data_IF_840506767978
#
_entry.id   IF_840506767978
#
_cell.length_a   1.000
_cell.length_b   1.000
_cell.length_c   1.000
_cell.angle_alpha   90.00
_cell.angle_beta   90.00
_cell.angle_gamma   90.00
#
_symmetry.space_group_name_H-M   'P 1'
#
loop_
_entity.id
_entity.type
_entity.pdbx_description
1 polymer ?
#
# COMPACT_ATOMS: atom_id res chain seq x y z
N UNK A 1 6.51 32.17 -29.31
CA UNK A 1 5.26 30.87 -29.03
C UNK A 1 5.69 29.52 -29.44
N UNK A 2 6.01 28.45 -28.23
CA UNK A 2 5.90 27.49 -28.47
C UNK A 2 5.01 26.86 -28.05
N UNK A 3 4.33 26.03 -29.03
CA UNK A 3 3.09 25.31 -28.91
C UNK A 3 3.13 24.23 -27.70
N UNK A 4 2.68 24.81 -26.51
CA UNK A 4 2.05 23.87 -25.86
C UNK A 4 1.14 22.25 -26.43
N UNK A 5 2.19 21.21 -26.59
CA UNK A 5 1.67 19.68 -26.60
C UNK A 5 1.30 19.51 -25.41
N UNK A 6 -0.59 19.51 -25.80
CA UNK A 6 -0.78 18.98 -24.87
C UNK A 6 -0.53 17.62 -24.53
N UNK A 7 -0.30 17.50 -23.07
CA UNK A 7 -0.05 15.79 -22.48
C UNK A 7 -1.27 14.97 -23.30
N UNK A 8 -1.10 14.25 -24.28
CA UNK A 8 -1.96 13.06 -25.08
C UNK A 8 -2.48 12.20 -23.48
N UNK A 9 -3.95 12.47 -23.37
CA UNK A 9 -4.55 11.90 -22.81
C UNK A 9 -3.94 9.85 -23.02
N UNK A 10 -3.45 9.49 -22.19
CA UNK A 10 -3.03 8.27 -22.65
C UNK A 10 -4.40 7.40 -23.39
N UNK A 11 -4.39 6.81 -24.58
CA UNK A 11 -5.41 5.73 -25.01
C UNK A 11 -5.62 5.24 -24.15
N UNK A 12 -6.60 4.50 -23.29
CA UNK A 12 -6.84 3.01 -22.69
C UNK A 12 -6.80 2.44 -24.14
N UNK A 13 -5.16 1.32 -23.37
CA UNK A 13 -5.26 -0.20 -24.61
C UNK A 13 -5.11 -0.85 -23.59
N UNK A 14 -5.48 -2.01 -24.03
CA UNK A 14 -4.69 -3.48 -23.16
C UNK A 14 -3.33 -2.62 -22.45
N UNK A 15 -2.51 -3.15 -23.04
CA UNK A 15 -1.08 -2.57 -23.29
C UNK A 15 -0.86 -1.48 -21.87
N UNK A 16 -1.72 -0.63 -21.90
CA UNK A 16 -1.08 0.41 -21.06
C UNK A 16 -2.03 0.16 -19.78
N UNK A 17 -3.59 -0.72 -19.81
CA UNK A 17 -3.63 -1.30 -18.91
C UNK A 17 -2.87 -2.13 -17.89
N UNK A 18 -2.02 -3.35 -18.22
CA UNK A 18 -1.42 -4.17 -18.29
C UNK A 18 0.00 -3.22 -17.53
N UNK A 19 0.68 -2.21 -18.39
CA UNK A 19 1.75 -1.50 -17.28
C UNK A 19 1.00 -0.65 -16.78
N UNK A 20 -0.02 -0.33 -16.42
CA UNK A 20 -0.62 0.20 -14.48
C UNK A 20 -0.70 -0.62 -13.50
N UNK A 21 -1.11 -1.91 -14.14
CA UNK A 21 -0.89 -3.45 -12.42
C UNK A 21 0.44 -3.40 -12.47
N UNK A 22 1.61 -3.33 -13.14
CA UNK A 22 2.65 -3.63 -12.75
C UNK A 22 3.45 -2.68 -12.00
N UNK A 23 2.98 -1.48 -12.09
CA UNK A 23 3.81 0.15 -11.93
C UNK A 23 2.76 0.33 -10.61
N UNK A 24 1.45 0.17 -10.96
CA UNK A 24 0.97 1.03 -9.53
C UNK A 24 0.34 0.53 -7.91
N UNK A 25 0.05 -0.47 -8.56
CA UNK A 25 -0.88 -1.75 -7.79
C UNK A 25 0.34 -3.05 -7.13
N UNK A 26 1.29 -2.77 -7.16
CA UNK A 26 2.24 -3.73 -6.15
C UNK A 26 2.36 -3.89 -4.73
N UNK A 27 2.40 -2.81 -4.57
CA UNK A 27 1.66 -2.54 -2.63
C UNK A 27 0.68 -3.05 -2.41
N UNK A 28 -0.50 -2.31 -2.92
CA UNK A 28 -2.23 -2.55 -2.22
C UNK A 28 -2.07 -4.18 -3.30
N UNK A 29 -1.52 -4.83 -3.98
CA UNK A 29 -1.97 -5.87 -4.68
C UNK A 29 -1.19 -7.00 -3.41
N UNK A 30 -0.41 -6.65 -2.96
CA UNK A 30 0.22 -8.06 -2.16
C UNK A 30 -0.67 -7.61 -0.46
N UNK A 31 -1.13 -6.84 0.04
CA UNK A 31 -1.79 -6.87 0.94
C UNK A 31 -2.69 -8.11 1.52
N UNK A 32 -3.10 -8.97 0.83
CA UNK A 32 -3.69 -10.08 1.21
C UNK A 32 -2.74 -11.04 1.63
N UNK A 33 -1.49 -10.70 1.61
CA UNK A 33 -0.54 -11.69 1.93
C UNK A 33 -0.42 -11.65 3.43
N UNK A 34 -0.90 -10.99 3.97
CA UNK A 34 -0.99 -10.69 5.55
C UNK A 34 -2.24 -9.94 6.13
N UNK A 35 -2.85 -9.47 5.94
CA UNK A 35 -3.77 -8.46 6.44
C UNK A 35 -4.92 -9.35 7.11
N UNK A 36 -5.40 -10.62 6.62
CA UNK A 36 -6.69 -11.03 7.46
C UNK A 36 -5.59 -12.01 8.27
N UNK A 37 -4.31 -12.11 8.31
CA UNK A 37 -3.66 -13.04 9.27
C UNK A 37 -3.29 -11.89 10.36
N UNK A 38 -3.24 -10.81 10.49
CA UNK A 38 -3.26 -9.49 11.13
C UNK A 38 -4.30 -8.83 11.72
N UNK A 39 -5.45 -9.23 11.51
CA UNK A 39 -6.66 -8.86 11.83
C UNK A 39 -6.93 -9.80 12.90
N UNK A 40 -7.01 -11.66 12.39
CA UNK A 40 -7.35 -12.63 13.52
C UNK A 40 -6.24 -12.91 14.53
N UNK A 41 -5.21 -12.79 14.08
CA UNK A 41 -3.71 -13.04 15.15
C UNK A 41 -3.62 -14.31 15.69
N UNK A 42 -3.67 -14.51 17.06
CA UNK A 42 -3.86 -15.69 17.87
C UNK A 42 -5.69 -15.65 18.81
N UNK A 43 -6.27 -14.78 18.66
CA UNK A 43 -7.84 -14.42 18.23
C UNK A 43 -8.53 -15.93 18.12
N UNK A 44 -9.69 -16.62 18.66
CA UNK A 44 -10.75 -17.41 18.63
C UNK A 44 -11.65 -16.70 17.41
N UNK A 45 -11.34 -17.74 16.38
CA UNK A 45 -11.77 -17.87 14.91
C UNK A 45 -13.36 -17.71 15.32
N UNK A 46 -14.55 -16.82 15.12
CA UNK A 46 -16.06 -16.59 15.30
C UNK A 46 -16.46 -15.50 14.39
N UNK A 47 -17.58 -15.72 13.95
CA UNK A 47 -18.79 -15.42 13.01
C UNK A 47 -18.16 -14.11 12.65
N UNK A 48 -18.32 -13.62 13.80
CA UNK A 48 -18.09 -11.46 14.01
C UNK A 48 -16.44 -11.19 13.67
N UNK A 49 -15.54 -11.83 14.39
CA UNK A 49 -14.23 -11.78 14.03
C UNK A 49 -14.14 -11.59 12.48
N UNK A 50 -14.60 -12.91 11.83
CA UNK A 50 -14.12 -13.14 10.37
C UNK A 50 -14.73 -11.96 9.32
N UNK A 51 -16.38 -12.18 9.37
CA UNK A 51 -16.94 -11.13 8.71
C UNK A 51 -16.86 -10.07 8.65
N UNK A 52 -16.85 -9.37 10.32
CA UNK A 52 -16.55 -8.32 10.74
C UNK A 52 -14.74 -7.52 10.45
N UNK A 53 -14.25 -8.63 10.30
CA UNK A 53 -13.30 -8.02 9.46
C UNK A 53 -12.96 -7.96 7.85
N UNK A 54 -13.70 -8.93 7.06
CA UNK A 54 -14.11 -8.76 5.90
C UNK A 54 -14.98 -7.07 5.78
N UNK A 55 -16.11 -7.26 6.09
CA UNK A 55 -16.35 -5.85 6.46
C UNK A 55 -16.06 -4.82 6.63
N UNK A 56 -14.97 -4.33 7.39
CA UNK A 56 -13.86 -3.91 7.76
C UNK A 56 -13.08 -3.53 6.44
N UNK A 57 -12.24 -4.50 5.83
CA UNK A 57 -11.33 -4.61 4.71
C UNK A 57 -12.51 -3.84 3.49
N UNK A 58 -13.99 -4.45 3.09
CA UNK A 58 -14.73 -4.45 2.16
C UNK A 58 -14.39 -2.40 2.00
N UNK A 59 -15.26 -1.80 3.22
CA UNK A 59 -15.70 -0.64 3.69
C UNK A 59 -14.41 0.72 3.54
N UNK A 60 -13.38 -0.04 4.11
CA UNK A 60 -12.35 1.03 3.60
C UNK A 60 -11.95 1.15 2.61
N UNK A 61 -11.73 -0.04 1.55
CA UNK A 61 -11.13 0.07 0.29
C UNK A 61 -12.15 1.23 -0.41
N UNK A 62 -13.41 1.06 -0.20
CA UNK A 62 -14.35 1.34 -0.34
C UNK A 62 -14.37 3.16 -0.65
N UNK A 63 -13.80 3.32 0.90
CA UNK A 63 -14.07 4.69 1.19
C UNK A 63 -12.62 5.10 1.39
N UNK A 64 -11.78 4.73 1.76
CA UNK A 64 -10.13 5.47 1.83
C UNK A 64 -9.64 5.13 0.22
N UNK A 65 -9.51 3.99 -0.50
CA UNK A 65 -9.01 3.80 -1.53
C UNK A 65 -9.85 4.12 -2.83
N UNK A 66 -10.62 3.88 -3.16
CA UNK A 66 -11.79 4.63 -4.00
C UNK A 66 -12.13 5.64 -4.26
N UNK A 67 -12.95 6.02 -3.33
CA UNK A 67 -13.58 7.19 -3.09
C UNK A 67 -12.66 8.54 -3.47
N UNK A 68 -11.96 7.93 -1.39
CA UNK A 68 -10.44 9.40 -1.57
C UNK A 68 -9.37 9.63 -2.31
N UNK A 69 -9.01 8.06 -2.93
CA UNK A 69 -7.62 8.50 -3.61
C UNK A 69 -8.19 8.45 -5.33
N UNK A 70 -8.74 7.36 -5.76
CA UNK A 70 -9.17 6.85 -7.13
C UNK A 70 -10.41 8.16 -7.87
N UNK A 71 -11.49 8.63 -7.07
CA UNK A 71 -12.17 9.84 -7.04
C UNK A 71 -12.12 10.80 -7.13
N UNK A 72 -11.48 11.09 -5.91
CA UNK A 72 -10.96 12.47 -5.59
C UNK A 72 -9.64 12.95 -5.77
N UNK A 73 -8.76 12.54 -5.10
CA UNK A 73 -7.42 12.63 -4.93
C UNK A 73 -6.41 12.71 -6.24
N UNK A 74 -7.13 11.56 -7.35
CA UNK A 74 -6.49 11.77 -8.73
C UNK A 74 -7.06 13.04 -9.84
N UNK A 75 -8.24 13.95 -9.02
CA UNK A 75 -8.05 15.01 -9.91
C UNK A 75 -7.33 15.88 -9.30
N UNK A 76 -6.31 16.04 -8.10
CA UNK A 76 -5.34 16.68 -7.93
C UNK A 76 -4.16 16.57 -8.95
N UNK A 77 -3.99 16.77 -9.82
CA UNK A 77 -3.23 16.75 -11.11
C UNK A 77 -2.16 18.32 -11.14
N UNK A 78 -1.01 17.77 -10.99
CA UNK A 78 -0.14 19.24 -11.31
C UNK A 78 0.75 18.98 -12.16
N UNK A 79 0.67 19.26 -13.55
CA UNK A 79 1.54 18.93 -14.58
C UNK A 79 1.15 17.87 -15.46
N UNK A 80 0.11 16.55 -14.98
CA UNK A 80 1.01 15.11 -14.96
C UNK A 80 1.09 14.59 -13.77
N UNK A 81 1.95 15.27 -12.97
CA UNK A 81 2.22 14.41 -11.86
C UNK A 81 1.41 14.38 -10.75
N UNK A 82 1.23 13.14 -9.76
CA UNK A 82 1.28 13.13 -8.26
C UNK A 82 1.86 13.18 -7.37
N UNK A 83 0.88 13.08 -5.90
CA UNK A 83 1.91 12.42 -4.73
C UNK A 83 1.43 13.82 -3.89
N UNK A 84 1.69 14.06 -2.46
CA UNK A 84 1.61 14.65 -1.57
C UNK A 84 2.40 16.02 -2.08
N UNK A 85 3.44 16.36 -2.57
CA UNK A 85 4.57 17.01 -2.47
C UNK A 85 3.97 18.14 -3.86
N UNK A 86 3.15 17.19 -4.75
CA UNK A 86 2.59 18.12 -6.25
C UNK A 86 0.89 18.50 -6.18
N UNK A 87 0.82 17.61 -4.70
CA UNK A 87 -0.70 18.37 -3.90
C UNK A 87 -0.18 19.33 -3.20
N UNK A 88 1.15 19.51 -2.43
CA UNK A 88 1.11 20.94 -1.58
C UNK A 88 1.36 22.11 -2.88
N UNK A 89 2.41 21.61 -4.13
CA UNK A 89 2.79 22.49 -4.82
C UNK A 89 1.46 22.93 -5.46
N UNK A 90 -0.26 22.44 -5.84
CA UNK A 90 -0.96 23.25 -6.56
C UNK A 90 -2.04 24.23 -5.30
N UNK A 91 -1.02 23.90 -3.84
CA UNK A 91 -2.10 24.68 -2.95
C UNK A 91 -1.51 25.83 -2.04
N UNK A 92 -0.28 25.62 -1.99
CA UNK A 92 0.89 26.22 -1.25
C UNK A 92 0.46 27.93 -1.31
N UNK A 93 0.04 28.33 -2.19
CA UNK A 93 -0.36 30.04 -2.44
C UNK A 93 -1.37 30.19 -1.55
N UNK A 94 -2.53 29.51 -0.85
CA UNK A 94 -3.12 29.48 -0.12
C UNK A 94 -3.28 29.53 1.00
N UNK A 95 -2.23 28.77 2.03
CA UNK A 95 -1.52 29.08 3.28
C UNK A 95 -0.24 28.77 3.41
N UNK A 96 0.47 29.42 3.98
CA UNK A 96 1.94 29.58 4.58
C UNK A 96 2.53 27.87 5.44
N UNK A 97 1.32 27.66 6.29
CA UNK A 97 0.84 26.36 7.43
C UNK A 97 0.87 25.24 6.35
N UNK A 98 0.72 25.11 5.13
CA UNK A 98 0.21 24.08 4.20
C UNK A 98 1.62 23.11 4.15
N UNK A 99 3.01 24.06 4.34
CA UNK A 99 4.47 23.49 4.67
C UNK A 99 4.37 22.10 5.57
N UNK A 100 3.45 22.37 6.46
CA UNK A 100 4.11 21.50 7.94
C UNK A 100 3.10 20.16 6.71
N UNK A 101 2.35 19.84 6.58
CA UNK A 101 1.43 18.61 6.26
C UNK A 101 2.17 18.19 5.16
N UNK A 102 2.88 19.51 4.18
CA UNK A 102 3.19 18.40 3.19
C UNK A 102 4.52 18.00 3.66
N UNK A 103 5.14 18.44 4.59
CA UNK A 103 6.74 17.90 4.95
C UNK A 103 6.71 16.71 5.73
N UNK A 104 5.24 16.36 6.87
CA UNK A 104 5.05 15.47 7.51
C UNK A 104 4.52 14.54 6.69
N UNK A 105 4.10 14.46 5.80
CA UNK A 105 3.20 13.70 4.47
C UNK A 105 4.53 13.07 4.05
N UNK A 106 5.31 13.80 3.55
CA UNK A 106 6.39 13.32 2.62
C UNK A 106 7.43 12.26 3.52
N UNK A 107 7.65 12.54 4.46
CA UNK A 107 8.33 12.28 5.42
C UNK A 107 8.07 10.85 5.76
N UNK A 108 6.95 10.58 5.98
CA UNK A 108 6.04 9.48 5.99
C UNK A 108 5.85 9.00 5.52
N UNK A 109 5.53 9.20 4.61
CA UNK A 109 5.78 8.53 2.87
C UNK A 109 7.25 7.67 2.67
N UNK A 110 8.23 8.20 3.06
CA UNK A 110 9.65 7.81 2.89
C UNK A 110 9.83 7.09 3.55
N UNK A 111 9.45 7.06 5.20
CA UNK A 111 9.49 6.16 6.15
C UNK A 111 8.98 4.85 5.91
N UNK A 112 7.44 4.85 4.75
CA UNK A 112 7.28 3.61 4.62
C UNK A 112 7.81 3.09 3.53
N UNK A 113 8.21 3.33 2.67
CA UNK A 113 9.90 3.07 1.67
C UNK A 113 10.26 2.02 2.45
N UNK A 114 11.09 2.18 3.87
CA UNK A 114 11.75 1.20 4.25
C UNK A 114 11.14 0.38 5.26
N UNK A 115 9.51 -0.14 5.53
CA UNK A 115 9.64 -1.03 5.99
C UNK A 115 8.39 -1.97 4.95
N UNK A 116 7.97 -0.85 4.03
CA UNK A 116 6.83 -2.00 2.88
C UNK A 116 7.71 -2.91 2.25
N UNK A 117 9.08 -2.76 1.69
CA UNK A 117 10.02 -3.99 1.07
C UNK A 117 10.05 -4.99 1.77
N UNK A 118 10.23 -4.62 3.26
CA UNK A 118 10.98 -5.97 3.96
C UNK A 118 9.39 -6.79 4.30
N UNK A 119 8.42 -6.11 4.84
CA UNK A 119 7.23 -6.63 4.88
C UNK A 119 6.80 -7.81 4.20
N UNK A 120 6.52 -7.35 2.81
CA UNK A 120 5.62 -7.69 1.86
C UNK A 120 6.74 -8.96 1.40
N UNK A 121 7.95 -8.62 0.95
CA UNK A 121 9.02 -9.92 0.63
C UNK A 121 8.84 -11.12 1.58
N UNK A 122 8.87 -10.29 3.09
CA UNK A 122 9.01 -11.48 4.00
C UNK A 122 7.80 -12.11 4.36
N UNK A 123 6.72 -11.73 3.90
CA UNK A 123 5.30 -12.15 3.97
C UNK A 123 5.26 -13.20 2.93
N UNK A 124 5.96 -12.62 1.77
CA UNK A 124 5.60 -13.97 0.59
C UNK A 124 6.71 -15.61 0.60
N UNK A 125 7.99 -14.86 0.94
CA UNK A 125 8.74 -15.95 1.72
C UNK A 125 8.51 -16.98 2.82
N UNK A 126 7.85 -16.15 4.20
CA UNK A 126 7.66 -16.96 4.88
C UNK A 126 6.18 -18.45 4.56
N UNK A 127 5.92 -18.01 3.06
CA UNK A 127 5.22 -18.99 2.74
C UNK A 127 5.77 -20.41 2.38
N UNK A 128 7.10 -20.58 2.47
CA UNK A 128 8.48 -21.58 1.96
C UNK A 128 8.15 -22.01 2.97
N UNK A 129 7.56 -22.15 4.61
CA UNK A 129 7.73 -22.88 6.01
C UNK A 129 6.96 -23.86 5.43
N UNK A 130 5.81 -23.61 5.13
CA UNK A 130 4.72 -24.81 4.64
C UNK A 130 5.60 -26.18 3.48
N UNK A 131 6.51 -25.80 2.97
CA UNK A 131 6.97 -26.51 2.01
C UNK A 131 8.71 -27.19 2.40
N UNK A 132 9.15 -26.31 3.24
CA UNK A 132 10.37 -26.58 3.94
C UNK A 132 10.45 -26.01 4.92
N UNK A 133 10.32 -26.83 6.23
CA UNK A 133 9.94 -26.61 7.48
C UNK A 133 11.30 -26.17 8.07
N UNK A 134 11.78 -24.91 8.69
CA UNK A 134 13.07 -24.59 9.26
C UNK A 134 14.00 -23.60 8.26
N UNK A 135 13.63 -23.39 6.74
CA UNK A 135 14.11 -22.67 6.21
C UNK A 135 14.44 -21.70 6.57
N UNK A 136 15.90 -20.85 6.58
CA UNK A 136 16.29 -19.50 7.23
C UNK A 136 15.32 -18.11 6.33
N UNK A 137 14.40 -18.06 6.84
CA UNK A 137 14.12 -16.83 5.94
C UNK A 137 14.60 -15.54 5.98
N UNK A 138 14.92 -14.84 7.00
CA UNK A 138 15.79 -13.87 7.22
C UNK A 138 16.54 -13.54 5.99
N UNK A 139 17.91 -14.56 6.17
CA UNK A 139 18.74 -14.33 4.79
C UNK A 139 17.93 -14.41 3.58
N UNK A 140 17.56 -15.31 3.39
CA UNK A 140 16.43 -14.90 2.03
C UNK A 140 15.76 -13.71 1.60
N UNK A 141 15.52 -12.95 2.76
CA UNK A 141 14.54 -11.90 2.55
C UNK A 141 15.80 -10.82 2.30
N UNK A 142 16.80 -10.88 2.72
CA UNK A 142 18.16 -9.95 3.14
C UNK A 142 18.67 -9.85 1.32
N UNK A 143 19.23 -11.26 1.01
CA UNK A 143 19.84 -11.73 -0.47
C UNK A 143 18.54 -10.90 -1.37
N UNK A 144 17.43 -11.31 -1.46
CA UNK A 144 16.52 -10.88 -2.17
C UNK A 144 16.78 -9.24 -2.67
N UNK A 145 16.19 -7.87 -0.94
CA UNK A 145 16.24 -6.73 -1.01
C UNK A 145 17.65 -6.29 -1.53
N UNK A 146 18.96 -7.17 -0.96
CA UNK A 146 20.31 -6.86 -1.40
C UNK A 146 20.54 -6.28 -2.91
N UNK A 147 19.83 -7.70 -3.83
CA UNK A 147 19.90 -8.08 -4.97
C UNK A 147 18.53 -6.45 -5.70
N UNK A 148 17.42 -6.40 -5.06
CA UNK A 148 17.13 -5.51 -5.41
C UNK A 148 17.36 -4.03 -5.74
N UNK A 149 17.85 -4.08 -4.16
CA UNK A 149 18.64 -2.14 -4.17
C UNK A 149 19.74 -2.07 -5.22
N UNK A 150 20.48 -3.22 -5.65
CA UNK A 150 22.08 -3.30 -6.49
C UNK A 150 21.33 -3.19 -7.50
N UNK A 151 20.09 -3.83 -8.00
CA UNK A 151 19.87 -3.64 -9.50
C UNK A 151 18.57 -2.15 -9.68
N UNK A 152 19.18 -1.01 -8.88
CA UNK A 152 18.50 0.36 -8.94
C UNK A 152 19.00 1.00 -9.88
N UNK A 153 20.95 0.77 -9.74
CA UNK A 153 21.62 1.43 -10.37
C UNK A 153 21.26 1.41 -11.81
N UNK A 154 21.16 0.33 -12.59
CA UNK A 154 20.55 0.52 -14.13
C UNK A 154 19.56 0.49 -14.48
N UNK A 155 18.79 1.06 -13.46
CA UNK A 155 17.33 1.80 -14.11
C UNK A 155 16.24 0.44 -14.29
N UNK A 156 15.25 0.39 -14.66
CA UNK A 156 14.12 -0.51 -14.31
C UNK A 156 13.17 0.04 -16.24
N UNK A 157 13.79 0.08 -16.98
CA UNK A 157 13.63 -0.07 -17.89
C UNK A 157 12.82 -1.22 -18.93
N UNK A 158 13.94 -2.58 -18.81
CA UNK A 158 14.13 -3.52 -19.23
C UNK A 158 13.03 -4.57 -18.58
N UNK A 159 13.29 -4.84 -17.15
CA UNK A 159 12.73 -5.53 -16.11
C UNK A 159 11.03 -4.81 -15.95
N UNK A 160 10.80 -3.41 -16.09
CA UNK A 160 9.32 -3.24 -16.25
C UNK A 160 8.38 -3.55 -17.17
N UNK A 161 9.04 -3.83 -18.06
CA UNK A 161 8.13 -4.96 -19.18
C UNK A 161 7.52 -5.71 -18.89
N UNK A 162 8.26 -6.64 -18.23
CA UNK A 162 7.63 -7.94 -17.35
C UNK A 162 6.90 -7.60 -15.96
N UNK A 163 6.61 -6.56 -15.58
CA UNK A 163 5.80 -6.14 -14.32
C UNK A 163 4.71 -6.37 -14.67
N UNK A 164 3.82 -5.91 -15.32
CA UNK A 164 2.53 -5.68 -15.85
C UNK A 164 1.74 -6.83 -16.14
N UNK A 165 2.73 -7.85 -16.85
CA UNK A 165 2.28 -9.48 -17.42
C UNK A 165 2.26 -10.51 -15.95
N UNK A 166 3.65 -10.20 -14.87
CA UNK A 166 3.50 -10.90 -13.69
C UNK A 166 2.60 -10.46 -12.98
N UNK A 167 2.12 -9.17 -12.44
CA UNK A 167 1.21 -8.07 -11.82
C UNK A 167 -0.20 -9.27 -12.60
N UNK A 168 -0.53 -9.40 -13.64
CA UNK A 168 -2.00 -9.89 -14.40
C UNK A 168 -1.83 -10.99 -13.68
N UNK A 169 -0.96 -11.78 -13.91
CA UNK A 169 -0.72 -13.24 -13.22
C UNK A 169 -1.21 -13.25 -11.77
N UNK A 170 -0.50 -12.74 -11.24
CA UNK A 170 -0.75 -12.27 -9.32
C UNK A 170 -2.20 -12.12 -9.28
N UNK A 171 -2.87 -11.11 -10.08
CA UNK A 171 -4.45 -10.48 -9.69
C UNK A 171 -5.42 -11.69 -9.78
N UNK A 172 -4.67 -12.65 -11.10
CA UNK A 172 -5.84 -13.51 -11.64
C UNK A 172 -5.96 -14.98 -10.85
N UNK A 173 -4.44 -14.80 -10.17
CA UNK A 173 -4.53 -15.95 -8.90
C UNK A 173 -4.92 -15.74 -7.81
N UNK A 174 -5.26 -14.41 -7.47
CA UNK A 174 -5.73 -14.09 -6.28
C UNK A 174 -7.20 -14.19 -6.46
N UNK A 175 -7.82 -13.73 -7.73
CA UNK A 175 -9.24 -13.63 -8.36
C UNK A 175 -9.87 -15.59 -8.22
N UNK A 176 -8.93 -16.46 -8.60
CA UNK A 176 -9.32 -17.80 -9.14
C UNK A 176 -9.35 -18.57 -7.88
N UNK A 177 -7.91 -18.35 -6.66
CA UNK A 177 -8.22 -18.51 -4.99
C UNK A 177 -9.51 -18.54 -4.49
N UNK A 178 -9.48 -17.24 -4.40
CA UNK A 178 -10.55 -16.30 -3.61
C UNK A 178 -11.36 -16.76 -3.62
N UNK A 179 -12.15 -16.87 -5.40
CA UNK A 179 -13.54 -17.78 -5.69
C UNK A 179 -13.59 -19.06 -5.60
N UNK A 180 -12.62 -20.16 -5.71
CA UNK A 180 -12.91 -21.63 -5.37
C UNK A 180 -13.35 -21.31 -3.87
N UNK A 181 -12.96 -20.43 -2.67
CA UNK A 181 -13.37 -20.86 -1.44
C UNK A 181 -14.68 -20.03 -1.19
N UNK A 182 -14.91 -19.31 -2.00
CA UNK A 182 -16.46 -18.69 -2.16
C UNK A 182 -17.19 -19.64 -2.60
N UNK A 183 -17.38 -20.34 -3.54
CA UNK A 183 -17.77 -21.35 -3.87
C UNK A 183 -18.27 -22.24 -2.24
N UNK A 184 -17.26 -23.05 -2.02
CA UNK A 184 -17.42 -23.93 -1.03
C UNK A 184 -17.86 -23.39 0.30
N UNK A 185 -18.23 -21.89 0.64
CA UNK A 185 -18.59 -21.74 1.88
C UNK A 185 -19.55 -20.16 1.42
N UNK A 186 -20.40 -20.34 0.40
CA UNK A 186 -20.68 -18.77 0.02
C UNK A 186 -21.73 -17.82 1.21
N UNK A 187 -21.95 -18.03 2.36
CA UNK A 187 -22.56 -17.42 3.36
C UNK A 187 -21.36 -16.57 4.07
N UNK A 188 -20.22 -16.07 3.54
CA UNK A 188 -19.61 -15.61 3.59
C UNK A 188 -19.60 -14.23 3.00
N UNK A 189 -20.22 -14.46 2.20
CA UNK A 189 -20.74 -13.05 1.47
C UNK A 189 -21.43 -11.65 2.35
N UNK A 190 -22.50 -12.43 2.82
CA UNK A 190 -22.80 -11.79 4.60
C UNK A 190 -21.47 -11.02 4.81
N UNK A 191 -20.50 -10.66 4.52
CA UNK A 191 -19.13 -10.01 5.31
C UNK A 191 -19.29 -8.93 4.63
N UNK A 192 -20.15 -8.20 3.34
CA UNK A 192 -20.15 -7.09 3.07
C UNK A 192 -21.20 -6.17 3.28
N UNK A 193 -22.30 -6.92 4.41
CA UNK A 193 -22.81 -5.92 4.87
C UNK A 193 -22.28 -4.96 5.80
N UNK A 194 -22.41 -3.40 5.84
CA UNK A 194 -21.75 -3.02 7.15
C UNK A 194 -22.26 -3.41 8.31
N UNK A 195 -23.46 -4.16 8.36
CA UNK A 195 -23.34 -4.30 9.76
C UNK A 195 -22.64 -5.42 10.51
N UNK A 196 -21.70 -6.11 9.97
CA UNK A 196 -20.69 -6.80 10.31
C UNK A 196 -19.05 -6.20 10.89
N UNK A 197 -19.44 -4.90 10.35
CA UNK A 197 -18.37 -4.07 10.81
C UNK A 197 -18.68 -3.35 12.17
N UNK A 198 -20.14 -3.28 12.30
CA UNK A 198 -20.91 -2.34 13.49
C UNK A 198 -20.60 -3.48 14.85
N UNK A 199 -20.72 -4.46 14.42
CA UNK A 199 -20.92 -5.61 15.39
C UNK A 199 -19.26 -5.99 15.38
N UNK A 200 -18.49 -5.88 14.53
CA UNK A 200 -16.69 -5.97 15.31
C UNK A 200 -16.53 -4.75 15.78
N UNK A 201 -16.53 -3.94 15.61
CA UNK A 201 -16.41 -2.47 16.38
C UNK A 201 -16.97 -1.94 17.36
N UNK A 202 -17.91 -2.67 17.83
CA UNK A 202 -18.83 -2.34 19.20
C UNK A 202 -19.34 -3.45 20.31
N UNK A 203 -19.30 -5.00 19.68
CA UNK A 203 -20.10 -5.69 20.31
C UNK A 203 -18.19 -6.65 20.63
N UNK A 204 -17.42 -6.82 19.74
CA UNK A 204 -16.15 -8.26 19.73
C UNK A 204 -15.09 -6.80 20.41
N UNK A 205 -14.85 -7.84 21.66
CA UNK A 205 -13.95 -7.22 22.53
C UNK A 205 -12.53 -6.83 22.27
N UNK A 206 -11.79 -5.49 22.29
CA UNK A 206 -10.95 -5.00 21.60
C UNK A 206 -11.35 -4.89 19.97
N UNK A 207 -12.71 -4.82 19.55
CA UNK A 207 -12.67 -5.14 17.88
C UNK A 207 -12.31 -3.80 17.28
N UNK A 208 -12.34 -2.54 17.95
CA UNK A 208 -11.68 -1.23 17.61
C UNK A 208 -10.61 -0.96 17.70
N UNK A 209 -9.53 -1.88 18.10
CA UNK A 209 -7.89 -2.02 17.68
C UNK A 209 -7.65 -2.57 16.70
N UNK A 210 -8.56 -3.49 16.35
CA UNK A 210 -8.24 -4.60 14.77
C UNK A 210 -8.78 -3.37 13.60
N UNK A 211 -9.12 -2.22 13.82
CA UNK A 211 -8.40 -1.28 12.71
C UNK A 211 -7.06 -0.57 12.68
N UNK A 212 -6.26 -1.15 13.56
CA UNK A 212 -4.62 -0.97 13.16
C UNK A 212 -4.59 -2.28 11.84
N UNK A 213 -4.76 -3.29 11.70
CA UNK A 213 -4.96 -4.43 11.07
C UNK A 213 -5.54 -3.98 9.37
N UNK A 214 -6.90 -3.81 9.95
CA UNK A 214 -7.58 -3.32 8.56
C UNK A 214 -7.13 -2.41 7.78
N UNK A 215 -7.06 -1.61 8.46
CA UNK A 215 -5.76 -0.32 7.54
C UNK A 215 -5.02 -0.52 6.72
N UNK A 216 -4.37 -1.80 6.66
CA UNK A 216 -3.35 -2.45 6.14
C UNK A 216 -3.82 -2.43 4.88
N UNK A 217 -5.06 -2.74 4.80
CA UNK A 217 -5.86 -3.65 3.46
C UNK A 217 -5.26 -1.72 2.53
N UNK A 218 -5.57 -0.72 2.79
CA UNK A 218 -5.40 0.37 2.16
C UNK A 218 -4.26 0.89 1.78
N UNK A 219 -2.69 0.37 2.46
CA UNK A 219 -1.61 0.83 2.12
C UNK A 219 -1.30 0.76 0.71
N UNK A 220 -0.84 1.68 0.21
CA UNK A 220 -0.22 1.48 -1.73
C UNK A 220 -1.58 2.36 -2.04
N UNK A 221 -2.46 2.89 -1.47
CA UNK A 221 -3.02 3.95 -1.95
C UNK A 221 -3.04 5.45 -2.37
N UNK A 222 -1.30 5.99 -1.47
CA UNK A 222 -0.37 6.60 -1.76
C UNK A 222 -0.41 6.81 -2.68
N UNK A 223 1.09 5.74 -3.04
CA UNK A 223 1.91 5.03 -4.05
C UNK A 223 0.91 5.33 -5.17
N UNK A 224 -0.70 4.97 -5.27
CA UNK A 224 -1.08 4.89 -6.46
C UNK A 224 -1.76 6.44 -6.84
N UNK A 225 -1.65 7.03 -6.58
CA UNK A 225 -1.51 8.95 -6.52
C UNK A 225 -0.32 9.14 -6.88
N UNK A 226 1.12 8.88 -6.51
CA UNK A 226 2.42 8.99 -6.67
C UNK A 226 2.63 8.74 -8.41
N UNK A 227 1.76 7.96 -8.49
CA UNK A 227 2.62 7.32 -9.88
C UNK A 227 1.17 7.78 -11.07
N UNK A 228 0.41 8.78 -10.68
CA UNK A 228 -0.66 9.43 -11.84
C UNK A 228 0.45 9.73 -13.22
N UNK A 229 1.42 10.38 -12.48
CA UNK A 229 2.49 10.71 -14.25
C UNK A 229 2.65 9.61 -14.76
N UNK A 230 2.76 8.72 -14.55
CA UNK A 230 3.46 7.34 -15.25
C UNK A 230 2.30 6.79 -16.17
N UNK A 231 0.77 6.63 -15.42
CA UNK A 231 -0.16 5.93 -16.08
C UNK A 231 -1.40 6.62 -16.73
N UNK A 232 -1.41 7.84 -15.94
CA UNK A 232 -2.24 8.82 -16.24
C UNK A 232 -3.96 8.12 -15.63
N UNK A 233 -4.58 9.53 -15.09
CA UNK A 233 -5.99 9.42 -14.40
C UNK A 233 -6.94 8.09 -14.76
N UNK A 234 -7.35 8.32 -16.45
CA UNK A 234 -7.89 7.03 -16.85
C UNK A 234 -7.56 5.56 -16.75
N UNK A 235 -6.24 5.47 -17.05
CA UNK A 235 -5.67 4.26 -17.09
C UNK A 235 -5.55 3.37 -15.56
N UNK A 236 -5.72 3.99 -14.90
CA UNK A 236 -5.40 4.16 -12.99
C UNK A 236 -7.01 4.00 -12.13
N UNK A 237 -8.17 4.86 -12.70
CA UNK A 237 -9.68 4.22 -12.90
C UNK A 237 -9.90 2.97 -13.36
N UNK A 238 -9.78 2.75 -14.44
CA UNK A 238 -10.17 0.92 -15.08
C UNK A 238 -9.17 0.11 -14.18
N UNK A 239 -7.83 0.10 -14.36
CA UNK A 239 -7.35 -1.27 -14.33
C UNK A 239 -7.84 -1.00 -12.23
N UNK A 240 -7.80 0.04 -11.61
CA UNK A 240 -8.39 -0.58 -9.86
C UNK A 240 -9.90 -1.22 -10.10
N UNK A 241 -10.82 -0.57 -10.85
CA UNK A 241 -12.28 -1.75 -10.74
C UNK A 241 -11.60 -3.24 -10.72
N UNK A 242 -10.71 -3.71 -11.73
CA UNK A 242 -10.17 -5.11 -11.94
C UNK A 242 -9.31 -5.55 -10.69
N UNK A 243 -8.51 -4.53 -10.26
CA UNK A 243 -7.62 -5.09 -8.93
C UNK A 243 -8.52 -5.16 -7.58
N UNK A 244 -9.50 -3.80 -7.68
CA UNK A 244 -10.50 -4.04 -6.51
C UNK A 244 -11.07 -5.12 -6.43
N UNK A 245 -11.92 -6.04 -7.53
CA UNK A 245 -12.53 -7.12 -7.46
C UNK A 245 -11.38 -8.14 -7.22
N UNK A 246 -10.41 -8.15 -8.08
CA UNK A 246 -9.60 -9.46 -7.29
C UNK A 246 -9.07 -9.39 -5.73
N UNK A 247 -8.64 -8.39 -5.13
CA UNK A 247 -8.46 -8.29 -3.96
C UNK A 247 -9.66 -8.91 -2.98
N UNK A 248 -10.80 -8.10 -3.20
CA UNK A 248 -12.31 -8.52 -2.40
C UNK A 248 -12.56 -9.87 -2.76
N UNK A 249 -12.05 -10.75 -3.77
CA UNK A 249 -12.54 -11.85 -4.19
C UNK A 249 -11.68 -12.98 -3.32
N UNK A 250 -10.37 -12.27 -2.43
CA UNK A 250 -9.16 -13.48 -2.38
C UNK A 250 -8.99 -12.97 -1.12
N UNK A 251 -10.28 -11.58 -0.01
CA UNK A 251 -10.19 -11.09 1.31
C UNK A 251 -11.31 -12.46 1.83
N UNK A 252 -12.50 -11.70 0.67
CA UNK A 252 -13.82 -12.56 1.02
C UNK A 252 -13.89 -14.37 0.81
N UNK A 253 -12.31 -15.11 -0.09
CA UNK A 253 -12.13 -16.59 -0.15
C UNK A 253 -11.70 -17.03 1.09
N UNK A 254 -10.24 -16.07 1.70
CA UNK A 254 -9.70 -16.44 3.25
C UNK A 254 -10.73 -16.37 4.22
N UNK A 255 -11.54 -15.60 3.88
CA UNK A 255 -12.79 -15.72 5.30
C UNK A 255 -13.49 -17.24 4.89
N UNK A 256 -14.06 -16.95 3.76
CA UNK A 256 -14.52 -18.49 3.37
C UNK A 256 -13.90 -19.75 3.94
N UNK A 257 -12.78 -19.68 3.54
CA UNK A 257 -11.94 -20.79 4.52
C UNK A 257 -11.53 -20.96 5.68
N UNK A 258 -11.40 -19.63 6.72
CA UNK A 258 -11.39 -19.46 8.21
C UNK A 258 -12.49 -19.86 8.45
N UNK A 259 -13.88 -19.87 8.17
CA UNK A 259 -15.34 -20.08 8.52
C UNK A 259 -15.94 -21.39 8.08
N UNK A 260 -14.90 -22.25 7.14
CA UNK A 260 -15.46 -23.42 7.01
C UNK A 260 -14.22 -24.55 7.78
N UNK A 261 -13.02 -24.11 8.37
CA UNK A 261 -12.16 -25.14 9.29
C UNK A 261 -12.50 -25.40 10.31
N UNK A 262 -13.67 -24.86 10.88
CA UNK A 262 -14.08 -25.41 12.40
C UNK A 262 -12.94 -25.02 13.57
N UNK A 263 -11.51 -24.19 13.18
CA UNK A 263 -10.54 -24.36 13.59
C UNK A 263 -10.82 -23.45 14.88
N UNK A 264 -10.38 -23.28 16.06
CA UNK A 264 -10.87 -22.53 17.06
C UNK A 264 -9.43 -21.01 16.87
N UNK A 265 -8.61 -21.19 16.09
CA UNK A 265 -7.81 -20.26 16.11
C UNK A 265 -6.68 -20.63 14.82
N UNK A 266 -5.49 -19.60 14.79
CA UNK A 266 -4.65 -19.79 13.40
C UNK A 266 -4.18 -20.51 13.63
N UNK A 267 -3.52 -20.77 15.02
CA UNK A 267 -1.97 -21.92 15.09
C UNK A 267 -1.11 -21.89 13.91
N UNK A 268 -0.38 -20.64 14.00
CA UNK A 268 0.61 -19.58 13.30
C UNK A 268 0.33 -20.19 12.09
N UNK A 269 -0.49 -20.72 11.20
CA UNK A 269 -1.19 -20.89 10.06
C UNK A 269 -1.81 -19.22 8.91
N UNK A 270 -0.91 -19.37 7.68
CA UNK A 270 -1.30 -17.75 6.83
C UNK A 270 -2.27 -18.13 6.07
N UNK A 271 -3.82 -17.57 6.29
CA UNK A 271 -4.91 -18.10 5.40
C UNK A 271 -4.73 -17.85 4.02
N UNK A 272 -4.35 -16.69 3.79
CA UNK A 272 -3.55 -16.98 2.64
C UNK A 272 -2.72 -17.85 1.42
N UNK A 273 -1.69 -18.70 2.63
CA UNK A 273 -0.91 -19.68 1.75
C UNK A 273 -2.37 -21.56 2.09
N UNK A 274 -3.14 -20.99 3.12
CA UNK A 274 -4.02 -22.33 3.10
C UNK A 274 -4.96 -22.32 2.29
N UNK A 275 -5.09 -21.51 1.22
CA UNK A 275 -6.30 -21.38 0.27
C UNK A 275 -5.50 -21.79 -1.15
N UNK A 276 -4.39 -21.79 -0.98
CA UNK A 276 -3.48 -22.61 -2.40
C UNK A 276 -3.67 -24.15 -2.06
N UNK A 277 -3.95 -24.72 -3.30
CA UNK A 277 -4.13 -26.16 -3.57
C UNK A 277 -2.57 -26.42 -3.25
N UNK A 278 -2.38 -27.68 -2.59
CA UNK A 278 -0.81 -28.39 -2.80
C UNK A 278 -0.39 -28.29 -3.74
N UNK A 279 -0.42 -29.15 -4.67
CA UNK A 279 -0.06 -29.06 -6.19
C UNK A 279 0.60 -27.67 -6.80
N UNK A 280 -0.26 -26.87 -6.43
CA UNK A 280 0.15 -25.33 -6.98
C UNK A 280 0.86 -24.30 -5.59
N UNK A 281 1.10 -25.04 -4.43
CA UNK A 281 1.68 -24.27 -3.38
C UNK A 281 2.96 -23.60 -3.91
N UNK A 282 4.32 -24.30 -4.13
CA UNK A 282 5.52 -23.63 -4.60
C UNK A 282 5.18 -22.86 -5.92
N UNK A 283 4.52 -23.02 -7.06
CA UNK A 283 4.19 -21.91 -8.16
C UNK A 283 3.43 -20.60 -7.44
N UNK A 284 2.46 -20.96 -6.71
CA UNK A 284 1.58 -20.11 -6.28
C UNK A 284 2.79 -18.68 -5.12
N UNK A 285 4.08 -19.60 -3.95
CA UNK A 285 4.93 -18.67 -3.80
C UNK A 285 5.49 -17.92 -4.70
N UNK A 286 6.42 -18.57 -5.27
CA UNK A 286 7.30 -17.94 -6.34
C UNK A 286 6.55 -16.77 -7.25
N UNK A 287 4.76 -16.62 -7.72
CA UNK A 287 4.37 -15.63 -8.27
C UNK A 287 4.44 -14.83 -6.83
N UNK A 288 3.82 -14.53 -5.71
CA UNK A 288 3.88 -14.21 -4.70
C UNK A 288 4.93 -13.40 -4.57
N UNK A 289 6.06 -14.13 -4.29
CA UNK A 289 7.43 -13.40 -4.31
C UNK A 289 8.03 -12.23 -5.46
N UNK A 290 7.86 -13.14 -6.77
CA UNK A 290 7.72 -12.03 -7.68
C UNK A 290 6.79 -10.86 -7.69
N UNK A 291 5.79 -10.89 -7.15
CA UNK A 291 4.51 -9.63 -7.16
C UNK A 291 5.37 -8.46 -5.97
N UNK A 292 5.68 -9.22 -4.71
CA UNK A 292 6.35 -8.81 -3.75
C UNK A 292 7.71 -8.18 -4.46
N UNK A 293 8.59 -8.65 -5.05
CA UNK A 293 9.71 -7.48 -5.58
C UNK A 293 8.80 -6.35 -6.62
N UNK A 294 8.05 -6.95 -7.33
CA UNK A 294 7.64 -5.65 -8.12
C UNK A 294 6.90 -4.22 -7.03
N UNK A 295 6.32 -4.83 -6.10
CA UNK A 295 5.42 -4.28 -5.23
C UNK A 295 7.00 -3.34 -4.26
N UNK A 296 7.77 -3.77 -4.12
CA UNK A 296 9.34 -3.22 -3.34
C UNK A 296 9.70 -2.30 -4.42
N UNK A 297 9.85 -2.71 -5.67
CA UNK A 297 10.51 -2.00 -6.78
C UNK A 297 9.86 -0.85 -6.58
N UNK A 298 8.85 -0.46 -7.17
CA UNK A 298 7.77 0.58 -7.00
C UNK A 298 7.94 1.62 -5.92
N UNK A 299 7.85 1.19 -5.00
CA UNK A 299 7.73 1.90 -3.79
C UNK A 299 9.62 2.44 -3.81
N UNK A 300 10.21 2.00 -4.00
CA UNK A 300 11.53 2.32 -3.96
C UNK A 300 11.87 3.27 -4.84
N UNK A 301 11.50 3.23 -6.74
CA UNK A 301 11.49 3.90 -7.58
C UNK A 301 10.66 5.21 -7.30
N UNK A 302 9.62 5.23 -6.21
CA UNK A 302 8.60 6.46 -5.77
C UNK A 302 9.00 7.21 -4.82
N UNK A 303 9.91 6.88 -4.27
CA UNK A 303 11.10 7.08 -3.02
C UNK A 303 11.94 8.44 -3.51
N UNK A 304 12.46 7.82 -4.96
CA UNK A 304 13.50 8.96 -5.02
C UNK A 304 12.55 9.77 -6.34
N UNK A 305 11.60 9.34 -6.65
CA UNK A 305 10.73 10.53 -7.02
C UNK A 305 10.54 11.82 -6.17
N UNK A 306 9.88 11.29 -5.19
CA UNK A 306 9.56 12.15 -3.76
C UNK A 306 10.56 12.72 -3.50
N UNK A 307 11.91 12.55 -3.48
CA UNK A 307 12.90 13.24 -2.50
C UNK A 307 13.70 14.14 -3.70
N UNK A 308 13.28 13.79 -5.34
CA UNK A 308 13.40 14.65 -6.32
C UNK A 308 12.96 15.66 -6.46
N UNK A 309 11.74 15.82 -6.10
CA UNK A 309 10.32 16.63 -5.77
C UNK A 309 10.55 17.71 -4.61
N UNK A 310 11.10 16.88 -3.52
CA UNK A 310 11.94 17.93 -2.41
C UNK A 310 12.77 18.61 -2.49
N UNK A 311 13.88 18.18 -3.15
CA UNK A 311 14.93 18.94 -3.79
C UNK A 311 14.91 20.14 -4.28
N UNK A 312 13.71 19.88 -5.85
CA UNK A 312 13.11 20.90 -6.35
C UNK A 312 12.22 21.77 -5.21
N UNK A 313 11.50 21.44 -4.19
CA UNK A 313 10.79 22.71 -3.53
C UNK A 313 11.55 23.59 -2.42
N UNK A 314 13.05 22.86 -2.79
CA UNK A 314 14.13 23.12 -1.12
C UNK A 314 13.84 22.84 0.66
N UNK A 315 13.28 21.28 0.32
CA UNK A 315 12.82 20.61 1.71
C UNK A 315 13.79 19.12 1.36
N UNK A 316 14.68 19.03 0.69
CA UNK A 316 15.84 17.96 0.78
C UNK A 316 17.34 18.66 0.39
N UNK A 317 18.31 18.28 1.01
CA UNK A 317 19.34 19.01 0.39
C UNK A 317 19.49 18.86 -0.94
N UNK A 318 20.68 19.07 -1.81
CA UNK A 318 20.73 19.18 -3.08
C UNK A 318 22.03 18.16 -3.15
N UNK A 319 21.56 16.56 -3.80
CA UNK A 319 22.51 15.13 -3.86
C UNK A 319 22.10 15.45 -5.33
N UNK A 320 23.21 14.12 -5.70
CA UNK A 320 23.41 13.67 -6.95
C UNK A 320 22.32 12.72 -7.33
N UNK A 321 21.74 13.17 -8.11
CA UNK A 321 20.08 12.87 -9.15
C UNK A 321 21.26 12.14 -10.74
N UNK A 322 20.79 10.80 -10.71
CA UNK A 322 21.64 10.13 -11.55
C UNK A 322 20.04 10.24 -12.45
N UNK A 323 20.16 10.15 -13.72
CA UNK A 323 18.99 9.47 -15.29
C UNK A 323 19.39 8.01 -15.31
N UNK A 324 19.58 6.94 -14.91
CA UNK A 324 19.96 5.74 -15.58
C UNK A 324 19.39 5.36 -16.88
N UNK A 325 18.44 5.65 -17.18
CA UNK A 325 17.79 5.54 -18.87
C UNK A 325 17.67 6.70 -19.65
N UNK A 326 16.98 7.20 -20.67
CA UNK A 326 16.54 8.07 -21.70
C UNK A 326 15.16 8.04 -20.92
N UNK A 327 14.15 7.08 -20.50
CA UNK A 327 12.58 7.67 -20.28
C UNK A 327 12.90 8.58 -19.15
N UNK A 328 12.01 9.84 -19.16
CA UNK A 328 11.29 10.60 -18.58
C UNK A 328 10.98 10.24 -17.54
N UNK A 329 11.35 10.21 -15.66
CA UNK A 329 10.79 9.79 -14.80
C UNK A 329 11.42 8.36 -14.17
N UNK A 330 12.31 8.02 -14.99
CA UNK A 330 13.29 6.98 -13.90
C UNK A 330 14.71 7.78 -13.35
N UNK A 331 14.44 7.81 -12.14
CA UNK A 331 15.35 8.67 -11.38
C UNK A 331 16.14 7.28 -10.33
N UNK A 332 17.77 7.78 -10.14
CA UNK A 332 18.34 7.29 -9.29
C UNK A 332 19.10 8.05 -8.47
N UNK A 333 18.89 7.80 -7.05
CA UNK A 333 19.79 8.78 -6.05
C UNK A 333 20.62 7.91 -5.01
N UNK A 334 21.88 7.42 -5.56
CA UNK A 334 22.71 6.52 -4.93
C UNK A 334 23.01 6.86 -3.10
N UNK A 335 22.53 8.41 -2.62
CA UNK A 335 22.90 8.11 -1.04
C UNK A 335 21.18 7.58 -0.98
N UNK A 336 19.90 7.98 -1.17
CA UNK A 336 18.89 7.57 -0.89
C UNK A 336 18.71 6.58 -1.17
N UNK A 337 19.43 5.34 -1.95
CA UNK A 337 19.20 4.11 -1.97
C UNK A 337 20.08 3.65 -1.05
N UNK A 338 21.20 3.89 -0.76
CA UNK A 338 21.61 3.38 0.61
C UNK A 338 21.33 3.50 1.67
N UNK A 339 20.59 4.56 2.40
CA UNK A 339 20.19 4.93 3.07
C UNK A 339 18.55 3.79 3.52
N UNK A 340 17.89 3.56 2.25
CA UNK A 340 16.53 2.77 2.15
C UNK A 340 17.24 1.30 2.42
N UNK A 341 18.25 0.92 2.45
CA UNK A 341 18.57 -0.35 1.94
C UNK A 341 19.20 -0.78 3.09
N UNK A 342 19.73 0.13 4.13
CA UNK A 342 20.29 0.22 5.41
C UNK A 342 18.99 0.23 6.04
N UNK A 343 17.82 0.73 6.09
CA UNK A 343 16.61 0.65 6.45
C UNK A 343 15.94 -0.58 6.56
N UNK A 344 15.77 -1.21 5.38
CA UNK A 344 15.57 -2.19 5.10
C UNK A 344 15.77 -3.45 5.45
N UNK A 345 17.32 -3.69 5.29
CA UNK A 345 18.02 -4.71 6.08
C UNK A 345 17.66 -4.77 7.76
N UNK A 346 17.99 -2.92 8.39
CA UNK A 346 17.64 -2.80 9.62
C UNK A 346 16.64 -3.47 10.53
N UNK A 347 15.37 -3.46 9.28
CA UNK A 347 13.80 -3.62 9.78
C UNK A 347 13.93 -4.85 9.68
N UNK A 348 14.22 -5.89 8.67
CA UNK A 348 14.10 -7.43 8.35
C UNK A 348 14.93 -8.28 9.88
N UNK A 349 16.34 -7.81 10.41
CA UNK A 349 17.46 -8.03 11.41
C UNK A 349 16.53 -7.59 12.70
N UNK A 350 15.45 -6.50 13.15
CA UNK A 350 15.03 -5.99 14.15
C UNK A 350 13.94 -7.19 14.15
N UNK A 351 13.05 -7.01 13.50
CA UNK A 351 11.56 -7.49 13.53
C UNK A 351 11.56 -8.99 13.09
N UNK A 352 12.20 -9.53 12.43
CA UNK A 352 12.45 -10.90 12.24
C UNK A 352 11.31 -11.58 11.51
N UNK A 353 10.12 -11.01 11.59
CA UNK A 353 8.83 -11.81 10.99
C UNK A 353 7.96 -10.68 10.59
N UNK A 354 7.05 -10.97 9.58
CA UNK A 354 5.94 -9.74 8.98
C UNK A 354 5.19 -9.65 9.66
N UNK A 355 4.56 -10.45 11.02
CA UNK A 355 3.95 -10.19 12.16
C UNK A 355 4.03 -8.82 12.79
N UNK A 356 5.48 -8.76 13.34
CA UNK A 356 6.26 -8.23 13.93
C UNK A 356 6.53 -6.46 13.37
N UNK A 357 6.52 -6.70 12.02
CA UNK A 357 6.41 -5.85 11.08
C UNK A 357 5.32 -5.01 10.70
N UNK A 358 3.73 -5.64 10.87
CA UNK A 358 2.77 -4.52 10.60
C UNK A 358 2.37 -4.21 11.41
N UNK A 359 2.99 -4.07 12.27
CA UNK A 359 2.39 -2.94 14.09
C UNK A 359 3.07 -1.97 13.61
N UNK A 360 4.64 -1.48 13.07
CA UNK A 360 5.02 -0.11 12.99
C UNK A 360 4.76 0.70 10.97
N UNK A 361 4.37 -0.35 10.62
CA UNK A 361 3.91 -0.05 9.35
C UNK A 361 2.96 0.91 9.30
N UNK A 362 1.31 0.48 9.85
CA UNK A 362 0.02 1.16 10.04
C UNK A 362 0.58 2.63 10.30
N UNK A 363 1.59 3.11 11.14
CA UNK A 363 1.39 4.33 11.89
C UNK A 363 1.95 5.62 10.76
N UNK A 364 3.19 4.99 10.03
CA UNK A 364 3.69 6.16 9.10
C UNK A 364 2.48 6.66 8.07
N UNK A 365 1.71 5.09 7.32
CA UNK A 365 0.88 5.24 6.41
C UNK A 365 -0.48 6.64 6.81
N UNK A 366 -1.09 6.08 7.99
CA UNK A 366 -2.00 7.00 8.47
C UNK A 366 -1.99 8.14 8.94
N UNK A 367 -0.29 8.80 9.20
CA UNK A 367 -0.47 10.09 9.56
C UNK A 367 -0.09 10.39 7.94
N UNK A 368 0.52 9.78 6.55
CA UNK A 368 0.68 10.13 5.05
C UNK A 368 -0.95 10.61 4.60
N UNK A 369 -1.76 9.11 5.47
CA UNK A 369 -3.04 9.80 4.38
C UNK A 369 -3.57 11.23 5.08
N UNK A 370 -3.55 11.81 6.38
CA UNK A 370 -3.88 12.48 7.33
C UNK A 370 -3.54 13.89 6.85
N UNK A 371 -2.57 13.76 6.21
CA UNK A 371 -1.97 14.75 5.90
C UNK A 371 -2.25 15.32 4.09
N UNK A 372 -2.40 14.01 3.94
CA UNK A 372 -3.16 14.30 2.44
C UNK A 372 -4.41 14.72 2.50
N UNK A 373 -5.44 14.27 3.37
CA UNK A 373 -6.86 14.41 3.64
C UNK A 373 -7.06 16.30 3.67
N UNK A 374 -6.30 16.99 4.60
CA UNK A 374 -5.93 18.13 4.96
C UNK A 374 -5.41 19.06 3.40
N UNK A 375 -4.40 18.61 3.27
CA UNK A 375 -4.06 19.11 1.69
C UNK A 375 -4.84 19.07 0.20
N UNK A 376 -5.62 18.28 0.43
CA UNK A 376 -6.85 17.91 -0.51
C UNK A 376 -8.17 18.91 -0.01
N UNK A 377 -8.33 19.05 0.98
CA UNK A 377 -9.31 20.33 1.51
C UNK A 377 -9.62 21.26 0.73
N UNK A 378 -7.84 21.54 0.55
CA UNK A 378 -7.70 23.35 0.21
C UNK A 378 -7.76 23.34 -0.89
N UNK A 379 -7.73 21.83 -1.83
CA UNK A 379 -7.45 21.58 -2.90
C UNK A 379 -9.07 22.01 -3.72
N UNK A 380 -9.65 21.29 -2.87
CA UNK A 380 -11.25 21.14 -3.10
C UNK A 380 -12.12 22.64 -3.33
N UNK A 381 -11.91 23.30 -2.11
CA UNK A 381 -12.02 24.67 -1.90
C UNK A 381 -11.85 25.55 -2.22
N UNK A 382 -10.29 25.66 -3.19
CA UNK A 382 -9.97 26.94 -3.35
C UNK A 382 -9.64 26.17 -5.08
N UNK A 383 -9.37 25.41 -5.64
CA UNK A 383 -8.75 25.02 -6.17
C UNK A 383 -9.89 24.53 -7.52
N UNK A 384 -10.55 23.91 -6.84
CA UNK A 384 -12.28 23.41 -7.60
C UNK A 384 -13.45 24.10 -7.03
N UNK A 385 -13.25 24.79 -6.50
CA UNK A 385 -14.28 26.30 -5.85
C UNK A 385 -15.31 25.44 -5.11
N UNK A 386 -15.44 24.55 -4.87
CA UNK A 386 -16.18 23.37 -4.07
C UNK A 386 -16.96 24.07 -2.93
N UNK A 387 -18.45 23.76 -2.61
CA UNK A 387 -18.82 24.18 -1.62
C UNK A 387 -18.22 23.77 -0.06
N UNK A 388 -17.90 25.20 0.74
CA UNK A 388 -16.91 24.56 2.23
C UNK A 388 -17.55 23.70 2.76
N UNK A 389 -18.91 23.81 2.70
CA UNK A 389 -20.00 22.73 3.80
C UNK A 389 -19.75 21.30 3.35
N UNK A 390 -19.97 21.19 1.52
CA UNK A 390 -19.66 19.93 1.39
C UNK A 390 -18.29 19.49 2.00
N UNK A 391 -17.11 20.12 1.35
CA UNK A 391 -15.85 19.69 1.81
C UNK A 391 -15.48 19.22 3.30
N UNK A 392 -15.81 20.08 3.77
CA UNK A 392 -16.37 20.03 5.51
C UNK A 392 -16.57 18.41 5.86
N UNK A 393 -18.10 18.31 5.52
CA UNK A 393 -18.59 16.86 5.34
C UNK A 393 -17.83 15.46 5.24
N UNK A 394 -16.74 15.84 3.36
CA UNK A 394 -16.32 15.03 3.05
C UNK A 394 -14.90 15.16 4.18
N UNK A 395 -14.19 15.17 4.40
CA UNK A 395 -12.92 15.79 5.57
C UNK A 395 -13.38 14.85 6.69
N UNK A 396 -14.50 15.39 7.09
CA UNK A 396 -14.99 15.02 8.55
C UNK A 396 -14.97 13.55 8.50
N UNK A 397 -15.94 13.03 7.30
CA UNK A 397 -16.04 11.50 7.03
C UNK A 397 -14.35 10.65 6.93
N UNK A 398 -13.60 11.12 5.97
CA UNK A 398 -12.32 11.04 5.96
C UNK A 398 -11.80 10.88 7.09
N UNK A 399 -11.21 12.55 7.53
CA UNK A 399 -10.64 12.44 8.97
C UNK A 399 -11.07 11.31 10.41
N UNK A 400 -12.50 11.38 10.59
CA UNK A 400 -12.88 10.54 11.01
C UNK A 400 -12.65 8.94 11.18
N UNK A 401 -12.26 8.68 10.35
CA UNK A 401 -11.60 7.40 9.77
C UNK A 401 -10.24 7.01 9.59
N UNK A 402 -9.56 8.29 9.47
CA UNK A 402 -8.40 8.28 9.42
C UNK A 402 -7.62 8.25 10.60
N UNK A 403 -8.65 9.30 11.67
CA UNK A 403 -8.27 9.20 12.92
C UNK A 403 -8.28 7.86 13.87
N UNK A 404 -9.37 7.57 13.67
CA UNK A 404 -9.54 5.99 14.25
C UNK A 404 -8.10 4.65 13.78
N UNK A 405 -7.65 4.71 12.88
CA UNK A 405 -6.28 3.91 12.02
C UNK A 405 -5.50 4.86 12.78
N UNK A 406 -5.34 6.22 12.98
CA UNK A 406 -3.92 6.19 13.34
C UNK A 406 -4.16 6.18 15.06
N UNK A 407 -5.15 5.99 15.84
CA UNK A 407 -5.43 5.88 17.37
C UNK A 407 -5.61 4.40 17.57
N UNK A 408 -5.71 3.35 16.59
CA UNK A 408 -5.67 2.14 16.93
C UNK A 408 -4.14 1.32 16.14
N UNK A 409 -3.51 2.24 15.59
CA UNK A 409 -1.65 2.02 15.35
C UNK A 409 -1.03 2.87 16.46
N UNK A 410 -1.75 3.82 17.26
CA UNK A 410 -0.76 4.60 17.95
C UNK A 410 -0.65 3.50 19.59
N UNK A 411 -1.58 2.66 19.71
CA UNK A 411 -1.03 1.43 20.74
C UNK A 411 0.01 0.63 20.72
N UNK A 412 0.08 0.06 19.29
CA UNK A 412 0.94 -0.70 18.81
C UNK A 412 2.30 -0.54 18.56
N UNK A 413 2.86 1.16 19.07
CA UNK A 413 3.94 2.15 18.03
C UNK A 413 5.09 1.65 19.65
N UNK A 414 3.71 1.15 20.87
CA UNK A 414 5.01 1.38 22.68
C UNK A 414 6.39 0.01 22.69
N UNK A 415 5.86 -0.95 21.98
CA UNK A 415 6.52 -2.21 21.49
C UNK A 415 7.63 -1.27 20.34
N UNK A 416 7.51 -0.46 19.20
CA UNK A 416 8.40 -0.17 18.40
C UNK A 416 8.99 0.81 18.23
N UNK A 417 9.06 1.67 19.46
CA UNK A 417 9.61 3.25 19.32
C UNK A 417 10.94 3.32 18.35
N UNK A 418 11.92 2.14 18.57
CA UNK A 418 13.05 2.16 17.27
C UNK A 418 12.24 2.99 16.34
N UNK A 419 11.73 2.67 15.33
CA UNK A 419 11.13 2.89 14.74
C UNK A 419 10.85 4.22 14.33
N UNK A 420 9.91 5.01 15.21
CA UNK A 420 9.78 6.09 15.62
C UNK A 420 11.02 7.65 15.07
N UNK A 421 11.75 6.70 16.02
CA UNK A 421 13.62 7.45 16.42
C UNK A 421 13.50 8.01 14.51
N UNK A 422 13.50 6.66 13.66
CA UNK A 422 14.44 6.72 12.24
C UNK A 422 13.56 7.62 11.56
N UNK A 423 11.83 7.51 11.62
CA UNK A 423 10.84 8.68 11.05
C UNK A 423 10.98 9.97 11.45
N UNK A 424 11.44 10.31 12.92
CA UNK A 424 11.90 11.88 13.18
C UNK A 424 13.20 12.19 12.72
N UNK A 425 14.15 11.47 12.80
CA UNK A 425 15.53 11.48 11.75
C UNK A 425 15.41 12.09 9.99
N UNK A 426 14.39 11.29 9.52
CA UNK A 426 14.26 11.60 8.26
C UNK A 426 13.63 12.95 8.37
N UNK A 427 13.21 13.65 9.15
CA UNK A 427 12.04 14.68 9.37
C UNK A 427 12.66 15.82 9.54
N UNK A 428 13.62 15.39 10.68
CA UNK A 428 14.86 16.54 10.66
C UNK A 428 15.83 16.91 9.95
N UNK A 429 16.06 16.40 8.56
CA UNK A 429 16.28 16.39 7.44
C UNK A 429 15.45 17.14 6.36
N UNK A 430 14.41 17.29 6.34
CA UNK A 430 13.80 17.94 5.65
C UNK A 430 12.82 19.06 6.53
#
# INVERSE_FOLDING_TARGET
MLKSNSIHSKRITTASLIVALGIIYGDIGTSPLYVLRAIIGEKNIDEVLVLGGVSCIFWTLVFQTTIKYVWLTLKADNEGEGGILSLYALVRKYGKKLVIPAILGATTLLADGIITPPITITSAVEGLDKVFPHLPTIPIVIIILSGLFIFQRFGTQKVGKIFGPVMAVWFTMLLILGFSQIIKYPGVIKGLNPYYAYLLLTKYPGGFWLLGSVFLATTGAEALYSDLGHCGRKNIRVSWAFVKICLLTNYIGQAAWLMHQGQQTLQGKNPFFEIIPEWFLLPGIIIATFASIIASQALISGSYTLISEAINLNFWPRVTVRQPTELKGQIYIPSVNMLLWMGCVSAVLYFKSSVNMEAAYGFFITITMMMTTILLSFFLIYRLKWNKLLVFGIVFIFGLIEFSFFIANLIKIEKNWAFLLFGIIIFMVM
#
